data_IF_041978170314
#
_entry.id   IF_041978170314
#
_cell.length_a   1.000
_cell.length_b   1.000
_cell.length_c   1.000
_cell.angle_alpha   90.00
_cell.angle_beta   90.00
_cell.angle_gamma   90.00
#
_symmetry.space_group_name_H-M   'P 1'
#
loop_
_entity.id
_entity.type
_entity.pdbx_description
1 polymer ?
#
# COMPACT_ATOMS: atom_id res chain seq x y z
N UNK A 1 -8.51 -13.55 19.19
CA UNK A 1 -7.32 -13.02 18.17
C UNK A 1 -5.68 -12.98 18.72
N UNK A 2 -4.97 -13.20 18.26
CA UNK A 2 -3.42 -13.49 18.77
C UNK A 2 -2.80 -11.74 18.59
N UNK A 3 -1.97 -11.80 19.56
CA UNK A 3 -0.87 -10.37 19.31
C UNK A 3 -0.41 -9.97 17.97
N UNK A 4 0.05 -10.98 16.90
CA UNK A 4 0.49 -10.60 16.02
C UNK A 4 -0.59 -10.37 14.98
N UNK A 5 -1.60 -10.74 15.04
CA UNK A 5 -3.29 -10.29 13.97
C UNK A 5 -3.58 -8.89 14.32
N UNK A 6 -3.49 -9.03 15.66
CA UNK A 6 -3.94 -7.76 16.18
C UNK A 6 -3.16 -6.57 15.84
N UNK A 7 -2.12 -6.46 15.77
CA UNK A 7 -1.10 -5.57 15.52
C UNK A 7 -1.07 -5.16 13.70
N UNK A 8 -1.58 -6.42 13.02
CA UNK A 8 -1.00 -6.56 11.69
C UNK A 8 -2.46 -5.34 11.24
N UNK A 9 -3.81 -5.81 11.71
CA UNK A 9 -5.43 -5.30 11.89
C UNK A 9 -4.89 -4.04 12.14
N UNK A 10 -4.46 -3.55 13.19
CA UNK A 10 -4.26 -2.10 13.56
C UNK A 10 -3.74 -1.57 12.22
N UNK A 11 -2.53 -2.12 12.24
CA UNK A 11 -1.60 -1.18 11.39
C UNK A 11 -2.64 -1.10 9.77
N UNK A 12 -3.32 -1.45 9.36
CA UNK A 12 -3.88 -1.83 8.17
C UNK A 12 -5.06 -0.45 8.55
N UNK A 13 -6.03 -0.63 9.65
CA UNK A 13 -6.35 0.23 10.12
C UNK A 13 -5.92 1.71 10.04
N UNK A 14 -4.68 1.63 10.81
CA UNK A 14 -4.10 3.03 10.64
C UNK A 14 -3.20 3.42 9.45
N UNK A 15 -3.02 2.38 8.11
CA UNK A 15 -2.77 2.81 6.71
C UNK A 15 -4.20 3.49 6.22
N UNK A 16 -5.47 3.12 6.11
CA UNK A 16 -6.41 3.48 5.73
C UNK A 16 -6.68 4.66 6.58
N UNK A 17 -6.59 4.66 7.55
CA UNK A 17 -7.30 6.06 8.69
C UNK A 17 -6.19 7.26 8.04
N UNK A 18 -5.10 6.97 7.67
CA UNK A 18 -3.82 8.27 7.46
C UNK A 18 -4.00 9.10 8.38
N UNK A 19 -4.41 10.56 8.23
CA UNK A 19 -4.13 11.69 9.01
C UNK A 19 -5.89 11.74 10.05
N UNK A 20 -6.78 10.89 9.76
CA UNK A 20 -8.02 10.80 10.32
C UNK A 20 -7.66 10.60 11.42
N UNK A 21 -8.79 11.36 12.42
CA UNK A 21 -8.73 11.33 14.01
C UNK A 21 -10.11 11.03 14.23
N UNK A 22 -10.20 9.56 14.84
CA UNK A 22 -11.06 8.91 15.13
C UNK A 22 -11.46 9.23 16.62
N UNK A 23 -12.37 9.62 17.43
CA UNK A 23 -12.27 9.94 19.27
C UNK A 23 -12.40 8.63 19.74
N UNK A 24 -13.34 7.33 18.87
CA UNK A 24 -13.59 6.22 19.60
C UNK A 24 -12.55 5.32 19.58
N UNK A 25 -11.06 5.51 19.08
CA UNK A 25 -9.71 4.98 19.24
C UNK A 25 -8.86 5.51 19.44
N UNK A 26 -8.62 4.85 20.65
CA UNK A 26 -7.40 5.09 21.84
C UNK A 26 -5.87 3.82 21.14
N UNK A 27 -5.91 2.75 22.27
CA UNK A 27 -5.16 2.23 22.19
C UNK A 27 -4.89 1.32 20.65
N UNK A 28 -6.07 1.11 19.78
CA UNK A 28 -5.75 0.70 18.65
C UNK A 28 -4.80 1.35 17.77
N UNK A 29 -4.88 2.55 17.91
CA UNK A 29 -4.18 3.31 17.00
C UNK A 29 -2.62 3.84 17.34
N UNK A 30 -2.86 3.64 18.53
CA UNK A 30 -1.14 3.76 19.25
C UNK A 30 -0.58 2.71 18.50
N UNK A 31 -1.04 1.45 18.47
CA UNK A 31 -0.45 -0.07 18.25
C UNK A 31 -0.19 0.55 16.93
N UNK A 32 -1.15 0.89 15.79
CA UNK A 32 -0.96 0.79 14.55
C UNK A 32 0.59 2.07 13.86
N UNK A 33 0.69 3.10 15.15
CA UNK A 33 1.50 3.63 15.18
C UNK A 33 2.83 3.06 15.41
N UNK A 34 2.87 2.50 16.20
CA UNK A 34 3.97 1.86 16.45
C UNK A 34 4.78 0.33 15.76
N UNK A 35 3.73 -0.13 15.07
CA UNK A 35 4.53 -1.02 14.15
C UNK A 35 4.90 -0.05 12.78
N UNK A 36 4.34 0.90 12.46
CA UNK A 36 4.51 1.78 11.33
C UNK A 36 5.69 2.28 11.61
N UNK A 37 6.24 3.09 12.88
CA UNK A 37 7.09 3.25 13.08
C UNK A 37 8.35 2.15 13.07
N UNK A 38 7.99 1.11 13.83
CA UNK A 38 9.28 0.10 14.15
C UNK A 38 9.43 0.02 12.37
N UNK A 39 9.01 -0.19 11.61
CA UNK A 39 9.08 -0.94 10.45
C UNK A 39 10.18 0.24 9.59
N UNK A 40 9.70 1.53 10.09
CA UNK A 40 10.43 2.54 9.02
C UNK A 40 11.92 3.25 9.70
N UNK A 41 11.96 2.66 11.29
CA UNK A 41 13.18 2.67 11.98
C UNK A 41 14.37 2.27 11.84
N UNK A 42 13.64 0.41 11.80
CA UNK A 42 14.54 -0.69 10.78
C UNK A 42 15.64 0.21 10.60
N UNK A 43 16.76 -0.31 11.08
CA UNK A 43 18.35 -0.22 10.45
C UNK A 43 18.67 1.43 9.99
N UNK A 44 17.95 2.41 11.03
CA UNK A 44 18.71 3.35 10.91
C UNK A 44 19.78 3.64 12.29
N UNK A 45 20.71 4.61 11.88
CA UNK A 45 21.46 4.60 13.07
C UNK A 45 20.79 5.59 13.87
N UNK A 46 21.76 6.41 15.17
CA UNK A 46 20.99 7.34 16.13
C UNK A 46 19.97 8.56 15.42
N UNK A 47 18.74 8.46 15.63
CA UNK A 47 18.05 9.41 15.73
C UNK A 47 18.04 10.63 16.92
N UNK A 48 18.10 11.82 16.32
CA UNK A 48 17.39 12.66 16.89
C UNK A 48 16.13 13.23 17.00
N UNK A 49 15.82 13.04 18.51
CA UNK A 49 14.01 12.55 18.84
C UNK A 49 13.40 14.25 18.00
N UNK A 50 13.66 15.39 17.69
CA UNK A 50 13.62 16.55 17.39
C UNK A 50 12.93 16.58 16.24
N UNK A 51 14.17 16.09 15.58
CA UNK A 51 13.97 15.68 13.82
C UNK A 51 13.16 14.81 13.64
N UNK A 52 12.72 13.08 14.49
CA UNK A 52 12.07 12.18 14.39
C UNK A 52 10.48 13.10 14.39
N UNK A 53 10.10 14.33 15.61
CA UNK A 53 9.26 14.37 15.59
C UNK A 53 8.96 15.57 14.83
N UNK A 54 9.59 16.20 14.18
CA UNK A 54 9.16 17.40 12.92
C UNK A 54 8.71 16.32 11.45
N UNK A 55 9.00 15.26 11.31
CA UNK A 55 8.62 14.58 10.56
C UNK A 55 7.82 13.21 10.49
N UNK A 56 7.85 13.06 12.01
CA UNK A 56 6.72 12.17 12.26
C UNK A 56 4.60 12.32 12.01
N UNK A 57 4.84 13.17 11.89
CA UNK A 57 3.43 13.60 11.33
C UNK A 57 3.14 13.55 9.72
N UNK A 58 4.03 14.03 8.75
CA UNK A 58 4.42 14.24 7.69
C UNK A 58 4.04 13.10 6.85
N UNK A 59 5.29 11.99 7.48
CA UNK A 59 5.78 10.72 6.38
C UNK A 59 4.53 9.38 7.66
N UNK A 60 4.67 9.44 8.41
CA UNK A 60 4.09 7.88 9.30
C UNK A 60 2.88 8.34 9.92
N UNK A 61 2.30 9.78 9.54
CA UNK A 61 0.63 9.83 10.16
C UNK A 61 0.97 9.82 11.51
N UNK A 62 1.77 10.24 12.33
CA UNK A 62 2.22 9.93 13.80
C UNK A 62 2.41 11.44 14.34
N UNK A 63 1.05 11.96 14.45
CA UNK A 63 0.89 13.03 15.17
C UNK A 63 1.99 13.47 16.32
N UNK A 64 2.44 14.60 16.75
CA UNK A 64 3.52 14.75 17.44
C UNK A 64 3.74 14.49 19.07
N UNK A 65 2.23 14.56 19.32
CA UNK A 65 1.18 14.43 20.95
C UNK A 65 1.40 13.01 20.80
N UNK A 66 1.22 12.29 19.94
CA UNK A 66 1.48 9.97 20.00
C UNK A 66 2.79 10.31 20.26
N UNK A 67 4.05 10.63 19.26
CA UNK A 67 5.18 9.81 18.81
C UNK A 67 5.53 9.76 20.31
N UNK A 68 5.56 10.69 21.37
CA UNK A 68 6.38 10.14 22.85
C UNK A 68 5.99 8.34 23.47
N UNK A 69 4.57 8.88 23.11
CA UNK A 69 3.84 7.32 23.84
C UNK A 69 4.70 5.92 22.67
N UNK A 70 4.15 6.44 21.81
CA UNK A 70 4.94 5.85 20.42
C UNK A 70 6.61 4.91 20.79
N UNK A 71 7.37 5.85 20.93
CA UNK A 71 8.97 5.55 21.05
C UNK A 71 8.93 4.69 22.34
N UNK A 72 8.32 5.46 23.63
CA UNK A 72 8.23 4.50 24.51
C UNK A 72 7.91 3.28 24.46
N UNK A 73 6.60 2.65 24.11
CA UNK A 73 6.08 1.55 23.51
C UNK A 73 7.39 0.84 22.99
N UNK A 74 8.00 1.68 21.88
CA UNK A 74 9.46 0.52 21.16
C UNK A 74 10.74 0.62 21.63
N UNK A 75 10.77 1.19 23.04
CA UNK A 75 11.85 1.29 23.86
C UNK A 75 11.43 -0.24 25.28
N UNK A 76 9.55 -0.78 25.59
CA UNK A 76 9.80 -1.11 26.43
C UNK A 76 9.54 -2.34 25.48
N UNK A 77 9.42 -2.70 24.06
CA UNK A 77 9.36 -3.86 23.32
C UNK A 77 10.72 -3.97 23.17
N UNK A 78 11.89 -3.54 23.47
CA UNK A 78 13.63 -3.11 23.53
C UNK A 78 13.63 -3.60 21.24
N UNK A 79 12.93 -2.57 21.14
CA UNK A 79 13.16 -2.10 19.24
C UNK A 79 14.03 -0.78 19.50
N UNK A 80 14.09 -0.28 20.31
CA UNK A 80 14.74 0.96 20.30
C UNK A 80 15.33 1.45 21.33
N UNK A 81 17.01 1.88 21.91
CA UNK A 81 17.39 2.57 23.05
C UNK A 81 16.86 3.86 23.05
N UNK A 82 16.11 4.36 24.20
CA UNK A 82 16.02 6.26 24.33
C UNK A 82 16.93 6.48 25.15
N UNK A 83 17.98 7.15 24.90
CA UNK A 83 18.95 8.67 24.85
C UNK A 83 18.11 10.19 25.65
N UNK A 84 18.15 9.78 27.17
CA UNK A 84 17.50 10.67 27.66
C UNK A 84 18.53 12.21 28.57
N UNK A 85 17.91 13.55 28.59
CA UNK A 85 18.57 14.33 28.94
C UNK A 85 18.32 14.78 29.84
N UNK A 86 18.06 14.73 31.19
CA UNK A 86 17.46 14.83 32.28
C UNK A 86 15.82 13.83 31.64
N UNK A 87 14.36 14.49 32.09
CA UNK A 87 13.35 13.84 31.52
C UNK A 87 13.36 13.87 30.05
N UNK A 88 13.85 14.83 29.16
CA UNK A 88 14.04 14.81 27.84
C UNK A 88 14.28 13.60 26.89
N UNK A 89 13.70 12.85 25.84
CA UNK A 89 14.09 11.90 24.60
C UNK A 89 14.85 13.41 24.02
N UNK A 90 16.67 13.02 23.72
CA UNK A 90 17.78 13.42 23.14
C UNK A 90 17.50 12.75 22.08
N UNK A 91 17.49 11.68 21.78
CA UNK A 91 17.90 10.51 20.47
C UNK A 91 17.28 9.03 20.95
N UNK A 92 16.84 8.58 19.97
CA UNK A 92 17.04 7.28 19.94
C UNK A 92 17.51 5.95 19.20
N UNK A 93 17.86 5.22 19.21
CA UNK A 93 18.87 4.40 18.78
C UNK A 93 18.05 2.74 17.91
N UNK A 94 17.92 2.84 16.87
CA UNK A 94 16.72 1.53 16.59
C UNK A 94 17.59 0.16 16.73
N UNK A 95 17.05 -0.57 17.46
CA UNK A 95 17.55 -2.16 17.26
C UNK A 95 16.58 -3.03 16.83
N UNK A 96 15.76 -2.44 16.04
CA UNK A 96 14.22 -3.86 15.64
C UNK A 96 15.28 -4.67 14.98
N UNK A 97 14.71 -6.23 15.22
CA UNK A 97 15.44 -6.91 14.81
C UNK A 97 15.03 -7.49 13.08
N UNK A 98 16.03 -7.68 12.69
CA UNK A 98 15.80 -8.28 11.46
C UNK A 98 15.19 -9.07 10.77
N UNK A 99 14.87 -10.70 11.45
CA UNK A 99 14.55 -11.77 11.68
C UNK A 99 13.34 -12.22 12.87
N UNK A 100 12.83 -11.41 12.99
CA UNK A 100 11.70 -11.75 14.01
C UNK A 100 10.55 -10.18 13.59
N UNK A 101 9.37 -10.92 13.60
CA UNK A 101 8.18 -10.56 13.19
C UNK A 101 7.96 -9.28 14.18
N UNK A 102 8.01 -7.74 13.44
CA UNK A 102 7.66 -6.80 14.11
C UNK A 102 6.52 -6.70 14.96
N UNK A 103 5.38 -7.28 14.28
CA UNK A 103 4.24 -7.34 14.88
C UNK A 103 3.97 -8.00 15.76
N UNK A 104 4.74 -9.59 16.20
CA UNK A 104 4.94 -10.25 17.41
C UNK A 104 5.27 -9.33 18.18
N UNK A 105 6.40 -8.47 18.34
CA UNK A 105 7.17 -7.82 19.15
C UNK A 105 6.28 -6.66 19.90
N UNK A 106 5.75 -5.83 18.80
CA UNK A 106 5.05 -4.78 19.12
C UNK A 106 3.48 -5.09 19.74
N UNK A 107 2.59 -6.42 19.35
CA UNK A 107 1.89 -7.16 19.92
C UNK A 107 1.75 -7.55 21.44
N UNK A 108 3.30 -7.93 21.59
CA UNK A 108 3.65 -8.85 23.37
C UNK A 108 3.13 -7.50 24.17
N UNK A 109 3.26 -6.11 23.88
CA UNK A 109 2.80 -4.95 24.89
C UNK A 109 1.31 -4.50 25.01
N UNK A 110 0.50 -5.26 23.98
CA UNK A 110 -1.00 -4.59 23.69
C UNK A 110 -1.48 -6.53 24.17
N UNK A 111 -2.92 -6.06 25.05
CA UNK A 111 -3.57 -7.05 25.10
C UNK A 111 -5.50 -6.46 24.20
N UNK A 112 -5.49 -7.11 23.42
CA UNK A 112 -6.99 -7.43 23.04
C UNK A 112 -7.93 -7.01 23.78
N UNK A 113 -7.99 -7.65 25.04
CA UNK A 113 -8.91 -7.70 26.18
C UNK A 113 -9.10 -5.95 27.04
N UNK A 114 -7.76 -5.56 26.59
CA UNK A 114 -7.74 -3.97 27.05
C UNK A 114 -7.99 -3.20 26.40
N UNK A 115 -8.29 -3.43 24.99
CA UNK A 115 -9.13 -2.55 23.90
C UNK A 115 -10.62 -2.25 23.85
N UNK A 116 -10.99 -0.73 24.10
CA UNK A 116 -12.44 -0.54 24.00
C UNK A 116 -13.27 -1.27 22.92
N UNK A 117 -14.76 -0.84 23.12
CA UNK A 117 -16.05 -1.94 22.68
C UNK A 117 -15.65 -1.55 21.09
N UNK A 118 -15.58 -0.50 20.65
CA UNK A 118 -15.92 -0.11 19.29
C UNK A 118 -14.16 -0.46 19.02
N UNK A 119 -12.76 -0.37 19.51
CA UNK A 119 -11.96 -0.74 18.65
C UNK A 119 -11.90 -2.50 18.63
N UNK A 120 -12.35 -3.54 19.77
CA UNK A 120 -12.45 -4.43 19.73
C UNK A 120 -13.80 -4.89 18.38
N UNK A 121 -14.59 -4.20 18.44
CA UNK A 121 -15.48 -4.10 17.60
C UNK A 121 -15.12 -4.45 15.81
N UNK A 122 -14.03 -3.64 15.83
CA UNK A 122 -13.33 -3.01 14.77
C UNK A 122 -12.56 -3.89 14.12
N UNK A 123 -11.67 -4.68 15.00
CA UNK A 123 -10.70 -5.76 14.23
C UNK A 123 -11.56 -6.70 14.30
N UNK A 124 -12.53 -7.53 14.70
CA UNK A 124 -13.40 -8.48 14.88
C UNK A 124 -13.97 -7.93 13.18
N UNK A 125 -14.70 -7.18 13.08
CA UNK A 125 -15.07 -7.06 11.49
C UNK A 125 -13.90 -7.27 10.75
N UNK A 126 -12.77 -6.41 10.71
CA UNK A 126 -11.73 -6.30 9.76
C UNK A 126 -11.17 -7.90 9.42
N UNK A 127 -10.85 -8.43 10.81
CA UNK A 127 -10.19 -10.35 10.53
C UNK A 127 -11.19 -10.70 9.91
N UNK A 128 -12.38 -10.57 9.90
CA UNK A 128 -13.31 -11.37 8.72
C UNK A 128 -12.67 -10.99 7.44
N UNK A 129 -13.24 -9.70 7.23
CA UNK A 129 -12.91 -8.97 5.82
C UNK A 129 -11.59 -9.60 5.48
N UNK A 130 -10.83 -9.42 5.90
CA UNK A 130 -9.41 -10.03 5.49
C UNK A 130 -9.42 -10.60 4.83
N UNK A 131 -9.86 -12.48 5.31
CA UNK A 131 -10.79 -13.45 4.95
C UNK A 131 -11.02 -13.78 3.67
N UNK A 132 -12.05 -12.74 3.41
CA UNK A 132 -13.25 -12.63 2.46
C UNK A 132 -14.51 -11.55 2.66
N UNK A 133 -14.97 -10.95 1.40
CA UNK A 133 -16.06 -10.25 1.53
C UNK A 133 -17.10 -11.04 2.26
N UNK A 134 -17.90 -10.37 2.95
CA UNK A 134 -18.80 -10.86 3.43
C UNK A 134 -20.35 -9.91 3.72
N UNK A 135 -21.11 -10.54 3.60
CA UNK A 135 -22.78 -10.06 3.93
C UNK A 135 -22.64 -9.36 5.22
N UNK A 136 -22.98 -8.35 5.18
CA UNK A 136 -23.25 -6.98 6.75
C UNK A 136 -24.63 -8.31 7.62
N UNK A 137 -25.01 -8.72 6.74
CA UNK A 137 -26.22 -9.87 7.63
C UNK A 137 -25.51 -10.87 8.47
N UNK A 138 -24.75 -11.86 7.85
CA UNK A 138 -24.23 -13.02 8.05
C UNK A 138 -23.04 -12.15 8.95
N UNK A 139 -22.49 -11.04 9.01
CA UNK A 139 -21.66 -10.07 10.13
C UNK A 139 -22.49 -9.93 11.77
N UNK A 140 -23.45 -9.42 11.26
CA UNK A 140 -24.33 -9.17 12.52
C UNK A 140 -24.65 -10.50 13.00
N UNK A 141 -25.41 -11.75 12.76
CA UNK A 141 -25.21 -12.75 13.31
C UNK A 141 -24.61 -13.49 13.71
N UNK A 142 -23.25 -13.31 13.25
CA UNK A 142 -21.88 -14.02 13.62
C UNK A 142 -21.21 -13.34 15.07
N UNK A 143 -21.23 -11.82 14.90
CA UNK A 143 -20.73 -11.43 16.27
C UNK A 143 -21.17 -10.60 17.27
N UNK A 144 -22.83 -11.27 17.17
CA UNK A 144 -23.14 -10.35 18.34
C UNK A 144 -23.48 -9.07 18.58
N UNK A 145 -23.19 -8.24 18.05
CA UNK A 145 -22.74 -6.79 18.37
C UNK A 145 -23.97 -6.20 18.54
N UNK A 146 -24.27 -5.10 19.31
CA UNK A 146 -24.84 -4.35 19.84
C UNK A 146 -25.43 -3.42 17.99
N UNK A 147 -26.34 -3.10 17.76
CA UNK A 147 -26.54 -2.63 16.26
C UNK A 147 -26.51 -0.98 16.28
N UNK A 148 -25.78 -0.45 17.63
CA UNK A 148 -25.10 1.02 17.53
C UNK A 148 -23.74 0.48 17.26
N UNK A 149 -23.21 -0.02 18.02
CA UNK A 149 -21.86 -0.42 18.06
C UNK A 149 -21.41 -0.90 16.53
N UNK A 150 -22.08 -1.67 16.25
CA UNK A 150 -21.43 -1.99 14.52
C UNK A 150 -21.70 -1.18 13.39
N UNK A 151 -22.90 -0.35 13.70
CA UNK A 151 -22.93 0.67 13.00
C UNK A 151 -21.97 1.82 12.74
N UNK A 152 -21.81 1.70 13.94
CA UNK A 152 -20.26 2.83 14.33
C UNK A 152 -19.03 2.57 13.52
N UNK A 153 -18.51 1.20 14.16
CA UNK A 153 -17.69 0.08 13.45
C UNK A 153 -17.67 0.63 12.13
N UNK A 154 -18.60 0.20 11.09
CA UNK A 154 -18.60 0.44 9.75
C UNK A 154 -18.32 1.57 9.30
N UNK A 155 -19.50 2.70 9.97
CA UNK A 155 -19.05 3.73 8.86
C UNK A 155 -17.96 4.80 9.67
N UNK A 156 -16.94 4.35 10.72
CA UNK A 156 -15.68 4.35 11.08
C UNK A 156 -14.89 4.12 10.09
N UNK A 157 -14.94 2.67 9.70
CA UNK A 157 -14.46 1.87 8.56
C UNK A 157 -14.84 2.34 7.14
N UNK A 158 -15.86 2.93 6.99
CA UNK A 158 -15.61 3.72 5.15
C UNK A 158 -15.16 4.98 5.04
N UNK A 159 -15.10 5.69 6.72
CA UNK A 159 -14.36 6.79 6.26
C UNK A 159 -12.67 6.62 6.36
N UNK A 160 -12.55 5.77 7.31
CA UNK A 160 -11.18 5.79 7.33
C UNK A 160 -11.06 4.72 5.98
N UNK A 161 -11.19 4.11 5.24
CA UNK A 161 -10.79 3.30 3.92
C UNK A 161 -10.65 2.20 3.80
N UNK A 162 -10.60 1.26 5.09
CA UNK A 162 -10.53 0.20 5.27
C UNK A 162 -11.76 -0.70 5.44
N UNK A 163 -12.84 -0.45 5.23
CA UNK A 163 -14.14 -1.26 5.04
C UNK A 163 -14.72 -0.68 3.18
N UNK A 164 -15.14 -1.30 2.88
CA UNK A 164 -16.00 -0.63 1.53
C UNK A 164 -17.44 -1.41 1.99
N UNK A 165 -18.27 -1.36 1.29
CA UNK A 165 -20.14 -1.72 1.37
C UNK A 165 -20.38 -1.75 0.41
N UNK A 166 -20.92 -2.86 -0.87
CA UNK A 166 -21.44 -2.60 -1.96
C UNK A 166 -22.66 -3.15 -1.66
N UNK A 167 -23.68 -2.50 -2.76
CA UNK A 167 -25.14 -2.75 -2.70
C UNK A 167 -25.47 -3.31 -3.58
N UNK A 168 -25.40 -4.48 -3.84
CA UNK A 168 -25.75 -5.47 -5.03
C UNK A 168 -27.31 -6.57 -4.76
N UNK A 169 -28.23 -6.05 -5.82
CA UNK A 169 -29.62 -7.00 -5.68
C UNK A 169 -30.35 -7.13 -4.07
N UNK A 170 -29.97 -5.83 -3.57
CA UNK A 170 -30.44 -5.67 -2.03
C UNK A 170 -29.87 -5.91 -0.93
N UNK A 171 -28.59 -7.14 -0.97
CA UNK A 171 -27.83 -7.10 -0.49
C UNK A 171 -26.58 -6.07 0.20
N UNK A 172 -26.35 -6.55 0.98
CA UNK A 172 -25.07 -5.33 1.61
C UNK A 172 -23.75 -6.28 1.91
N UNK A 173 -22.58 -6.02 0.47
CA UNK A 173 -21.59 -7.08 1.19
C UNK A 173 -20.84 -5.59 1.06
N UNK A 174 -19.71 -6.35 2.22
CA UNK A 174 -18.45 -5.53 3.06
C UNK A 174 -17.62 -6.49 2.56
N UNK A 175 -16.84 -5.88 2.47
CA UNK A 175 -15.08 -6.17 2.18
C UNK A 175 -13.99 -5.15 2.35
N UNK A 176 -12.57 -5.88 2.90
CA UNK A 176 -11.37 -4.99 3.27
C UNK A 176 -10.65 -4.36 1.86
N UNK A 177 -10.49 -3.39 1.34
CA UNK A 177 -9.23 -2.82 0.50
C UNK A 177 -7.81 -3.79 0.46
N UNK A 178 -7.64 -4.27 1.71
CA UNK A 178 -6.77 -5.32 2.45
C UNK A 178 -7.11 -6.66 1.67
N UNK A 179 -7.85 -6.84 1.65
CA UNK A 179 -8.45 -8.18 0.62
C UNK A 179 -8.59 -8.72 -0.69
N UNK A 180 -8.61 -7.70 -1.37
CA UNK A 180 -8.47 -7.46 -2.47
C UNK A 180 -7.40 -7.09 -3.06
N UNK A 181 -6.33 -6.10 -1.81
CA UNK A 181 -4.28 -5.85 -2.31
C UNK A 181 -3.78 -7.07 -2.75
N UNK A 182 -4.57 -8.61 -2.23
CA UNK A 182 -3.58 -9.57 -1.89
C UNK A 182 -3.93 -10.98 -3.00
N UNK A 183 -5.44 -10.95 -3.67
CA UNK A 183 -6.15 -11.97 -4.06
C UNK A 183 -6.32 -11.89 -5.27
N UNK A 184 -5.50 -11.40 -6.06
CA UNK A 184 -5.84 -11.52 -7.96
C UNK A 184 -6.66 -12.79 -8.18
N UNK A 185 -5.62 -13.98 -7.93
CA UNK A 185 -6.60 -15.44 -8.51
C UNK A 185 -8.13 -15.50 -8.08
N UNK A 186 -8.19 -15.02 -6.87
CA UNK A 186 -9.71 -15.14 -6.04
C UNK A 186 -10.54 -14.34 -7.04
N UNK A 187 -10.02 -13.02 -6.87
CA UNK A 187 -11.09 -11.82 -8.25
C UNK A 187 -10.63 -12.82 -9.44
N UNK A 188 -10.35 -12.90 -10.17
CA UNK A 188 -10.38 -13.68 -11.62
C UNK A 188 -10.91 -14.77 -11.71
N UNK A 189 -10.98 -15.93 -10.79
CA UNK A 189 -11.62 -17.25 -10.52
C UNK A 189 -13.34 -16.40 -9.85
N UNK A 190 -13.52 -15.18 -9.65
CA UNK A 190 -14.94 -14.62 -9.21
C UNK A 190 -15.59 -13.62 -10.32
N UNK A 191 -14.59 -13.24 -10.78
CA UNK A 191 -15.07 -12.85 -12.07
C UNK A 191 -15.35 -13.40 -13.62
N UNK A 192 -14.90 -14.38 -13.14
CA UNK A 192 -15.07 -15.82 -14.25
C UNK A 192 -16.41 -16.61 -14.06
N UNK A 193 -16.50 -16.96 -12.78
CA UNK A 193 -17.71 -17.52 -12.29
C UNK A 193 -19.42 -16.66 -12.27
N UNK A 194 -18.73 -15.50 -12.04
CA UNK A 194 -19.84 -14.15 -12.08
C UNK A 194 -20.74 -13.59 -13.20
N UNK A 195 -19.62 -14.08 -14.73
CA UNK A 195 -20.34 -13.86 -16.13
C UNK A 195 -19.39 -12.46 -16.50
N UNK A 196 -18.42 -11.86 -15.29
CA UNK A 196 -18.17 -10.52 -15.49
C UNK A 196 -16.84 -10.83 -16.19
N UNK A 197 -17.45 -10.82 -17.64
CA UNK A 197 -16.29 -11.16 -19.30
C UNK A 197 -15.17 -9.44 -19.13
N UNK A 198 -15.66 -8.12 -18.99
CA UNK A 198 -15.43 -7.29 -19.41
C UNK A 198 -14.16 -6.89 -17.82
N UNK A 199 -14.34 -7.37 -16.57
CA UNK A 199 -13.53 -7.20 -15.48
C UNK A 199 -12.35 -8.31 -15.57
N UNK A 200 -12.71 -9.21 -16.05
CA UNK A 200 -11.74 -10.50 -16.54
C UNK A 200 -10.94 -9.77 -17.32
N UNK A 201 -11.19 -9.04 -18.61
CA UNK A 201 -10.37 -8.55 -19.16
C UNK A 201 -9.58 -7.50 -19.01
N UNK A 202 -10.27 -6.36 -18.27
CA UNK A 202 -9.60 -5.85 -17.49
C UNK A 202 -8.62 -5.92 -16.60
N UNK A 203 -8.39 -7.33 -15.58
CA UNK A 203 -7.42 -7.58 -15.06
C UNK A 203 -6.54 -8.59 -15.85
N UNK A 204 -6.62 -8.72 -17.00
CA UNK A 204 -5.42 -9.57 -17.72
C UNK A 204 -4.65 -8.50 -19.00
N UNK A 205 -5.46 -7.52 -18.99
CA UNK A 205 -4.93 -6.39 -19.78
C UNK A 205 -3.77 -5.44 -18.87
N UNK A 206 -4.55 -5.10 -17.88
CA UNK A 206 -3.48 -4.90 -16.65
C UNK A 206 -2.28 -5.54 -16.63
N UNK A 207 -2.67 -7.07 -16.27
CA UNK A 207 -1.53 -7.87 -16.11
C UNK A 207 -0.39 -7.82 -16.94
N UNK A 208 -0.83 -8.01 -18.02
CA UNK A 208 -0.09 -7.83 -19.24
C UNK A 208 1.02 -6.22 -19.72
N UNK A 209 0.44 -5.70 -18.82
CA UNK A 209 0.79 -4.10 -19.10
C UNK A 209 0.83 -3.37 -17.84
N UNK A 210 1.17 -4.00 -16.39
CA UNK A 210 1.93 -3.22 -15.63
C UNK A 210 2.04 -1.91 -15.32
N UNK A 211 1.72 -1.19 -14.38
CA UNK A 211 2.19 0.42 -14.16
C UNK A 211 1.28 1.56 -15.73
N UNK A 212 0.83 1.27 -16.55
CA UNK A 212 0.15 1.98 -17.16
C UNK A 212 -0.54 3.52 -16.39
N UNK A 213 0.19 4.50 -17.50
CA UNK A 213 -0.79 5.94 -16.90
C UNK A 213 -2.15 5.70 -16.81
N UNK A 214 -2.88 6.30 -15.60
CA UNK A 214 -4.05 6.18 -15.92
C UNK A 214 -5.02 6.94 -17.05
N UNK A 215 -3.63 8.72 -17.19
CA UNK A 215 -4.43 9.64 -17.17
C UNK A 215 -4.68 9.04 -19.62
N UNK A 216 -3.57 8.03 -19.46
CA UNK A 216 -3.35 7.67 -20.77
C UNK A 216 -4.24 6.49 -20.81
N UNK A 217 -4.79 5.82 -20.29
CA UNK A 217 -5.36 5.09 -20.50
C UNK A 217 -7.11 5.67 -20.65
N UNK A 218 -7.43 6.77 -20.17
CA UNK A 218 -8.82 7.36 -19.91
C UNK A 218 -8.75 8.52 -21.31
N UNK A 219 -7.48 8.93 -21.91
CA UNK A 219 -7.14 9.58 -22.94
C UNK A 219 -7.36 8.59 -24.57
N UNK A 220 -7.07 7.25 -24.51
CA UNK A 220 -6.29 6.66 -25.64
C UNK A 220 -7.43 5.64 -26.07
N UNK A 221 -7.81 5.29 -24.43
CA UNK A 221 -9.08 3.71 -24.67
C UNK A 221 -7.63 2.91 -24.67
N UNK A 222 -6.69 2.92 -24.83
CA UNK A 222 -5.39 1.96 -24.74
C UNK A 222 -4.93 1.60 -23.68
N UNK A 223 -4.17 0.26 -23.89
CA UNK A 223 -3.38 -0.25 -23.05
C UNK A 223 -2.33 -1.38 -23.45
N UNK A 224 -1.04 -0.85 -23.63
CA UNK A 224 0.35 -1.35 -24.56
C UNK A 224 -0.64 -1.82 -26.01
N UNK A 225 -1.23 -1.60 -27.08
CA UNK A 225 -1.64 -1.73 -27.98
C UNK A 225 -3.04 -2.15 -27.82
N UNK A 226 -3.15 -2.66 -27.06
CA UNK A 226 -4.61 -3.14 -26.76
C UNK A 226 -5.94 -2.52 -26.45
N UNK A 227 -6.79 -1.98 -27.50
CA UNK A 227 -7.97 -1.14 -27.04
C UNK A 227 -9.06 -1.60 -26.07
N UNK A 228 -9.18 -0.85 -25.41
CA UNK A 228 -10.81 -0.79 -24.29
C UNK A 228 -12.44 -0.16 -24.81
N UNK A 229 -12.64 -1.05 -24.79
CA UNK A 229 -14.49 -0.46 -24.75
C UNK A 229 -14.58 0.96 -23.62
N UNK A 230 -15.70 1.47 -23.86
CA UNK A 230 -15.92 2.30 -22.46
C UNK A 230 -16.16 2.00 -21.42
N UNK A 231 -17.18 0.59 -21.62
CA UNK A 231 -17.10 -0.19 -20.67
C UNK A 231 -16.42 -0.75 -19.28
N UNK A 232 -15.24 -1.43 -20.09
CA UNK A 232 -13.82 -1.99 -19.76
C UNK A 232 -12.87 -0.57 -18.89
N UNK A 233 -13.24 0.63 -19.76
CA UNK A 233 -12.37 1.95 -19.35
C UNK A 233 -13.00 1.77 -17.59
N UNK A 234 -14.78 1.91 -17.88
CA UNK A 234 -15.51 2.93 -16.74
C UNK A 234 -15.32 1.57 -15.13
N UNK A 235 -14.62 0.43 -15.70
CA UNK A 235 -14.95 -0.55 -14.96
C UNK A 235 -13.23 -0.57 -14.27
N UNK A 236 -12.34 -0.39 -15.01
CA UNK A 236 -11.08 -0.43 -15.10
C UNK A 236 -10.45 0.69 -13.76
N UNK A 237 -11.50 2.49 -13.98
CA UNK A 237 -11.10 3.39 -13.40
C UNK A 237 -12.00 3.32 -11.83
N UNK A 238 -13.26 2.18 -11.73
CA UNK A 238 -14.39 2.00 -10.84
C UNK A 238 -13.18 1.18 -10.15
N UNK A 239 -12.39 0.21 -10.18
CA UNK A 239 -11.62 -0.71 -9.59
C UNK A 239 -10.57 -0.14 -8.99
N UNK A 240 -9.75 0.77 -9.53
CA UNK A 240 -8.72 1.65 -9.02
C UNK A 240 -9.46 2.70 -8.44
N UNK A 241 -10.99 3.18 -8.07
CA UNK A 241 -10.82 3.81 -6.97
C UNK A 241 -11.43 2.70 -5.74
N UNK A 242 -12.38 1.01 -5.55
CA UNK A 242 -12.43 0.71 -4.61
C UNK A 242 -11.33 -0.02 -4.43
N UNK A 243 -9.76 0.59 -4.88
CA UNK A 243 -8.64 -0.84 -4.31
C UNK A 243 -8.97 -2.37 -4.51
N UNK A 244 -9.49 -2.56 -5.52
CA UNK A 244 -9.47 -3.52 -6.25
C UNK A 244 -8.57 -3.87 -7.13
N UNK A 245 -8.19 -2.65 -8.01
CA UNK A 245 -6.68 -2.33 -8.48
C UNK A 245 -5.72 -1.95 -8.09
N UNK A 246 -4.41 -1.84 -7.83
CA UNK A 246 -2.90 -1.00 -7.37
C UNK A 246 -2.84 -0.05 -7.99
N UNK A 247 -3.18 1.34 -7.24
CA UNK A 247 -3.37 2.92 -8.21
C UNK A 247 -2.38 3.67 -7.57
N UNK A 248 -1.36 3.42 -7.11
CA UNK A 248 -0.34 4.26 -6.50
C UNK A 248 0.09 5.26 -7.92
N UNK A 249 0.39 6.08 -6.60
CA UNK A 249 0.95 7.60 -7.49
C UNK A 249 2.00 8.20 -7.08
N UNK A 250 2.39 8.96 -8.12
CA UNK A 250 4.08 9.66 -7.83
C UNK A 250 3.55 10.99 -8.62
N UNK A 251 4.14 12.26 -7.71
CA UNK A 251 4.30 13.26 -7.70
C UNK A 251 5.52 13.14 -8.44
N UNK A 252 5.11 14.47 -9.76
CA UNK A 252 6.75 15.25 -10.30
C UNK A 252 6.54 16.33 -10.89
N UNK A 253 6.76 16.96 -10.06
CA UNK A 253 6.80 18.63 -9.58
C UNK A 253 5.85 19.49 -9.58
N UNK A 254 4.56 19.93 -10.21
CA UNK A 254 3.14 20.33 -9.51
C UNK A 254 2.28 19.09 -10.33
N UNK A 255 2.74 18.14 -11.15
CA UNK A 255 2.00 17.19 -11.72
C UNK A 255 2.16 15.91 -10.64
N UNK A 256 0.48 15.27 -10.46
CA UNK A 256 0.13 13.72 -9.99
C UNK A 256 -0.11 12.85 -11.01
N UNK A 257 0.45 11.50 -10.74
CA UNK A 257 0.24 10.34 -11.92
C UNK A 257 -0.26 9.56 -11.38
N UNK A 258 -1.22 8.47 -11.64
CA UNK A 258 -1.61 7.49 -11.19
C UNK A 258 -1.39 6.26 -12.01
N UNK A 259 -0.40 5.28 -11.34
CA UNK A 259 -0.10 4.08 -12.56
C UNK A 259 -1.33 3.10 -11.91
N UNK A 260 -1.34 2.29 -13.11
CA UNK A 260 -2.37 1.16 -12.62
C UNK A 260 -1.80 -0.42 -12.90
N UNK A 261 -2.10 -0.94 -11.42
CA UNK A 261 -1.75 -2.47 -11.25
C UNK A 261 -2.77 -3.24 -11.19
N UNK A 262 -2.58 -4.75 -11.11
CA UNK A 262 -3.29 -6.15 -10.46
C UNK A 262 -2.19 -6.22 -9.25
N UNK A 263 -3.69 -6.27 -8.07
CA UNK A 263 -3.50 -6.92 -7.06
C UNK A 263 -1.63 -8.00 -7.19
N UNK A 264 -1.30 -8.27 -5.95
CA UNK A 264 -0.05 -9.35 -5.73
C UNK A 264 -0.66 -10.46 -6.61
N UNK A 265 -0.07 -11.27 -7.49
CA UNK A 265 -0.17 -12.74 -8.15
C UNK A 265 -0.13 -13.33 -7.12
N UNK A 266 -1.08 -14.31 -7.49
CA UNK A 266 -0.84 -15.91 -6.25
C UNK A 266 -2.30 -15.66 -5.56
N UNK A 267 -2.27 -16.86 -4.87
CA UNK A 267 -3.07 -17.44 -3.72
C UNK A 267 -3.04 -17.17 -2.17
N UNK A 268 -1.75 -16.64 -1.82
CA UNK A 268 -1.56 -16.51 -0.48
C UNK A 268 -1.56 -14.91 -0.11
N UNK A 269 -2.53 -14.33 0.75
CA UNK A 269 -2.01 -13.01 1.58
C UNK A 269 -0.40 -13.28 1.48
N UNK A 270 -0.23 -11.90 1.27
CA UNK A 270 1.10 -11.40 0.92
C UNK A 270 1.55 -11.38 2.23
N UNK A 271 2.23 -11.85 3.45
CA UNK A 271 2.73 -11.38 5.02
C UNK A 271 2.96 -10.13 4.29
N UNK A 272 3.64 -8.73 5.22
CA UNK A 272 3.57 -7.36 5.68
C UNK A 272 4.97 -7.68 4.34
N UNK A 273 5.76 -8.20 4.87
CA UNK A 273 7.43 -7.53 4.34
C UNK A 273 6.68 -7.97 2.85
N UNK A 274 6.50 -9.20 2.43
CA UNK A 274 6.06 -9.01 0.76
C UNK A 274 5.08 -7.91 0.57
N UNK A 275 4.15 -7.43 1.09
CA UNK A 275 3.46 -6.31 0.57
C UNK A 275 4.72 -5.10 0.30
N UNK A 276 5.34 -4.99 1.18
CA UNK A 276 6.29 -3.76 0.80
C UNK A 276 6.84 -3.89 -0.27
N UNK A 277 7.90 -4.96 -0.28
CA UNK A 277 8.72 -5.46 -1.40
C UNK A 277 7.53 -5.09 -2.38
N UNK A 278 6.19 -5.67 -2.75
CA UNK A 278 5.82 -5.55 -3.81
C UNK A 278 5.07 -3.88 -4.30
N UNK A 279 5.32 -2.90 -3.46
CA UNK A 279 4.79 -1.76 -3.19
C UNK A 279 6.51 -1.21 -3.68
N UNK A 280 7.31 -1.18 -2.90
CA UNK A 280 8.29 -1.35 -3.96
C UNK A 280 8.95 -1.15 -5.46
N UNK A 281 8.36 -2.60 -6.06
CA UNK A 281 8.79 -2.87 -7.07
C UNK A 281 7.67 -2.10 -8.28
N UNK A 282 6.25 -2.16 -7.49
CA UNK A 282 5.15 -0.99 -8.19
C UNK A 282 6.11 0.07 -8.27
N UNK A 283 6.81 0.91 -7.77
CA UNK A 283 7.10 2.34 -7.40
C UNK A 283 8.22 2.16 -8.79
N UNK A 284 9.03 1.05 -8.53
CA UNK A 284 10.29 1.04 -9.81
C UNK A 284 9.56 0.94 -11.14
N UNK A 285 8.27 0.56 -11.28
CA UNK A 285 7.86 0.30 -12.51
C UNK A 285 7.32 1.79 -12.92
N UNK A 286 6.85 2.02 -11.73
CA UNK A 286 5.50 3.55 -12.09
C UNK A 286 6.87 4.72 -12.55
N UNK A 287 8.02 4.45 -11.91
CA UNK A 287 9.05 5.76 -12.33
C UNK A 287 9.71 5.23 -13.72
N UNK A 288 10.05 4.12 -13.86
CA UNK A 288 9.83 3.47 -15.12
C UNK A 288 9.29 3.65 -16.70
N UNK A 289 7.48 3.64 -16.10
CA UNK A 289 6.68 4.10 -17.00
C UNK A 289 6.75 5.24 -17.10
N UNK A 290 6.33 5.85 -16.23
CA UNK A 290 7.17 7.34 -16.33
C UNK A 290 7.87 8.01 -17.55
N UNK A 291 8.84 7.60 -17.19
CA UNK A 291 10.44 7.58 -18.16
C UNK A 291 9.57 7.21 -19.82
N UNK A 292 9.22 6.00 -20.05
CA UNK A 292 8.82 5.51 -21.19
C UNK A 292 8.04 6.29 -21.70
N UNK A 293 6.41 6.24 -20.79
CA UNK A 293 5.27 6.62 -21.64
C UNK A 293 4.92 8.29 -21.50
N UNK A 294 5.71 8.81 -20.74
CA UNK A 294 5.30 10.44 -20.32
C UNK A 294 6.86 10.79 -19.79
N UNK A 295 7.76 10.90 -21.12
CA UNK A 295 8.68 11.38 -21.20
C UNK A 295 8.67 13.13 -21.33
N UNK A 296 9.61 14.07 -20.83
CA UNK A 296 9.48 14.98 -21.05
C UNK A 296 11.03 15.46 -22.35
N UNK A 297 11.74 14.75 -21.88
CA UNK A 297 13.20 14.74 -22.64
C UNK A 297 13.89 13.55 -22.89
N UNK A 298 14.02 12.32 -22.31
CA UNK A 298 14.77 11.35 -22.34
C UNK A 298 13.42 10.70 -22.08
N UNK A 299 13.23 9.79 -23.73
CA UNK A 299 12.23 8.58 -23.48
C UNK A 299 13.21 7.46 -23.18
N UNK A 300 12.68 6.82 -22.18
CA UNK A 300 12.90 4.91 -21.89
C UNK A 300 12.30 4.29 -22.78
N UNK A 301 13.59 3.34 -23.99
CA UNK A 301 12.68 2.74 -25.01
C UNK A 301 12.58 0.85 -24.04
N UNK A 302 13.68 0.64 -23.49
CA UNK A 302 13.48 -0.71 -22.87
C UNK A 302 13.55 -0.56 -21.39
N UNK A 303 12.56 -0.69 -20.89
CA UNK A 303 12.08 -0.95 -19.66
C UNK A 303 12.62 -1.39 -18.62
N UNK A 304 12.38 -3.29 -19.46
CA UNK A 304 13.11 -4.26 -18.41
C UNK A 304 14.97 -4.35 -18.76
N UNK A 305 15.53 -3.53 -19.38
CA UNK A 305 16.80 -3.94 -19.72
C UNK A 305 17.55 -2.80 -18.70
N UNK A 306 16.41 -1.85 -18.56
CA UNK A 306 16.98 -0.61 -17.72
C UNK A 306 17.00 -1.03 -16.49
N UNK A 307 16.09 -1.75 -15.72
CA UNK A 307 16.21 -1.90 -14.41
C UNK A 307 17.51 -3.26 -14.39
N UNK A 308 17.12 -3.86 -15.58
CA UNK A 308 18.65 -5.36 -15.51
C UNK A 308 19.65 -4.47 -14.99
N UNK A 309 20.46 -3.64 -16.79
CA UNK A 309 21.26 -2.61 -16.42
C UNK A 309 20.99 -1.82 -14.55
N UNK A 310 20.21 -1.40 -13.68
CA UNK A 310 20.16 -1.01 -12.24
C UNK A 310 20.90 -2.30 -11.63
N UNK A 311 20.42 -3.55 -11.62
CA UNK A 311 20.30 -4.63 -11.08
C UNK A 311 22.17 -4.67 -11.18
N UNK A 312 22.66 -5.01 -12.48
CA UNK A 312 23.83 -5.30 -12.42
C UNK A 312 24.99 -4.41 -12.56
N UNK A 313 24.75 -2.95 -12.25
CA UNK A 313 25.60 -1.46 -12.61
C UNK A 313 25.63 -1.28 -11.11
N UNK A 314 24.29 -1.62 -10.31
CA UNK A 314 24.15 -0.70 -9.30
C UNK A 314 23.56 0.82 -9.43
N UNK A 315 23.88 1.21 -10.75
CA UNK A 315 23.21 2.80 -10.91
C UNK A 315 22.68 2.99 -12.73
N UNK A 316 22.17 4.04 -12.77
CA UNK A 316 21.85 4.19 -14.24
C UNK A 316 21.98 5.58 -13.90
N UNK A 317 22.72 5.51 -15.53
CA UNK A 317 23.38 6.75 -16.58
C UNK A 317 22.65 8.26 -15.90
N UNK A 318 23.32 8.75 -15.87
CA UNK A 318 23.17 10.22 -15.80
C UNK A 318 21.83 10.94 -16.71
N UNK A 319 20.60 11.83 -16.56
CA UNK A 319 19.94 12.61 -17.27
C UNK A 319 19.62 13.92 -16.34
N UNK A 320 19.15 14.87 -17.33
CA UNK A 320 18.45 16.35 -15.78
C UNK A 320 17.21 15.53 -15.45
N UNK A 321 16.13 14.60 -16.16
CA UNK A 321 14.61 13.97 -15.46
C UNK A 321 14.93 13.11 -14.47
N UNK A 322 16.07 12.57 -14.10
CA UNK A 322 16.57 11.19 -12.80
C UNK A 322 15.78 11.92 -11.55
N UNK A 323 16.10 12.93 -11.47
CA UNK A 323 15.60 13.67 -10.08
C UNK A 323 14.41 13.75 -9.77
N UNK A 324 13.88 14.23 -11.00
CA UNK A 324 12.10 14.42 -10.42
C UNK A 324 11.47 12.45 -10.78
N UNK A 325 12.45 11.81 -11.70
CA UNK A 325 11.67 10.74 -12.04
C UNK A 325 11.93 9.50 -11.16
N UNK A 326 13.05 9.72 -10.42
CA UNK A 326 13.40 8.45 -9.27
C UNK A 326 13.22 8.86 -7.75
N UNK A 327 12.54 10.40 -7.39
CA UNK A 327 13.08 10.82 -6.69
C UNK A 327 11.95 9.67 -5.48
N UNK A 328 10.79 9.25 -5.69
CA UNK A 328 9.95 8.40 -4.99
C UNK A 328 10.49 6.97 -4.91
N UNK A 329 11.44 6.57 -5.51
CA UNK A 329 12.39 5.70 -5.60
C UNK A 329 13.50 5.90 -4.40
N UNK A 330 13.66 7.13 -3.89
CA UNK A 330 14.79 7.70 -2.93
C UNK A 330 13.79 7.29 -1.70
N UNK A 331 12.90 8.21 -1.46
CA UNK A 331 12.09 8.27 -0.34
C UNK A 331 11.34 6.36 -0.14
N UNK A 332 11.32 5.52 -0.72
CA UNK A 332 11.08 4.26 -0.34
C UNK A 332 12.07 3.78 -0.38
N UNK A 333 13.67 4.44 -0.56
CA UNK A 333 14.56 3.71 0.25
C UNK A 333 15.26 2.60 -0.80
N UNK A 334 15.00 2.67 -1.79
CA UNK A 334 15.20 1.94 -3.40
C UNK A 334 16.44 2.25 -3.75
N UNK A 335 17.29 3.48 -3.67
CA UNK A 335 18.02 4.10 -3.95
C UNK A 335 18.42 5.22 -3.91
N UNK A 336 19.49 5.92 -4.48
CA UNK A 336 19.62 7.71 -4.07
C UNK A 336 20.18 8.19 -4.99
N UNK A 337 19.76 9.71 -5.40
CA UNK A 337 20.52 10.17 -6.67
C UNK A 337 21.52 11.09 -5.78
N UNK A 338 22.68 10.81 -7.00
CA UNK A 338 23.68 11.37 -7.30
C UNK A 338 24.03 12.67 -8.16
N UNK A 339 24.42 13.60 -7.54
CA UNK A 339 24.45 14.94 -8.62
C UNK A 339 25.63 15.13 -8.95
N UNK A 340 26.18 15.24 -10.41
CA UNK A 340 27.60 14.61 -11.21
C UNK A 340 27.78 16.41 -12.30
N UNK A 341 26.47 17.42 -12.08
CA UNK A 341 26.94 18.58 -12.30
C UNK A 341 25.04 19.30 -12.14
N UNK A 342 25.28 20.28 -12.88
CA UNK A 342 24.33 21.26 -12.57
C UNK A 342 23.13 20.90 -12.60
N UNK A 343 22.69 20.21 -13.57
CA UNK A 343 21.57 19.39 -13.47
C UNK A 343 21.34 18.22 -14.01
N UNK A 344 22.26 17.18 -13.58
CA UNK A 344 22.71 16.05 -13.97
C UNK A 344 22.74 15.03 -13.09
N UNK A 345 21.68 14.02 -12.37
CA UNK A 345 21.69 13.03 -11.90
C UNK A 345 21.66 11.75 -11.98
N UNK A 346 22.40 10.63 -11.30
CA UNK A 346 22.60 9.24 -11.49
C UNK A 346 21.80 8.69 -10.25
N UNK A 347 20.87 7.58 -10.25
CA UNK A 347 20.27 7.10 -9.66
C UNK A 347 21.03 5.83 -9.28
N UNK A 348 21.42 5.53 -7.83
CA UNK A 348 22.08 4.28 -7.59
C UNK A 348 21.63 3.50 -6.77
N UNK A 349 21.15 2.45 -6.79
CA UNK A 349 20.53 1.56 -6.29
C UNK A 349 21.20 1.45 -4.60
N UNK A 350 20.17 1.44 -3.67
CA UNK A 350 20.79 0.99 -2.10
C UNK A 350 20.59 -0.69 -2.65
N UNK A 351 21.80 -1.29 -2.02
CA UNK A 351 22.16 -2.83 -2.22
C UNK A 351 21.44 -3.46 -1.06
N UNK A 352 20.04 -3.69 -0.82
CA UNK A 352 19.46 -4.08 0.42
C UNK A 352 18.75 -5.06 -0.45
N UNK A 353 18.51 -6.77 0.25
CA UNK A 353 17.92 -7.70 -0.32
C UNK A 353 16.69 -7.43 -0.56
N UNK A 354 15.62 -7.00 0.40
CA UNK A 354 14.37 -6.49 -0.35
C UNK A 354 14.63 -5.80 -1.55
N UNK A 355 15.18 -4.37 -1.72
CA UNK A 355 15.42 -3.77 -3.02
C UNK A 355 16.04 -4.43 -4.39
N UNK A 356 16.93 -5.67 -3.82
CA UNK A 356 17.02 -6.61 -5.06
C UNK A 356 16.07 -7.10 -5.37
N UNK A 357 15.45 -7.57 -4.32
CA UNK A 357 14.09 -8.48 -4.50
C UNK A 357 12.66 -7.42 -5.30
N UNK A 358 12.63 -6.61 -4.81
CA UNK A 358 11.93 -5.90 -4.96
C UNK A 358 12.14 -5.19 -6.49
N UNK A 359 13.56 -5.29 -7.30
CA UNK A 359 13.84 -5.15 -8.73
C UNK A 359 13.97 -6.34 -9.15
N UNK A 360 14.01 -7.24 -8.97
CA UNK A 360 13.75 -8.68 -9.33
C UNK A 360 12.22 -8.70 -9.92
N UNK A 361 11.60 -8.79 -8.81
CA UNK A 361 10.33 -8.44 -9.40
C UNK A 361 9.67 -7.54 -9.91
N UNK A 362 10.07 -6.37 -9.92
CA UNK A 362 9.56 -5.26 -11.10
C UNK A 362 10.09 -5.81 -12.64
N UNK A 363 11.47 -6.36 -12.87
CA UNK A 363 11.91 -7.26 -14.16
C UNK A 363 10.40 -8.06 -14.22
N UNK A 364 10.19 -8.96 -13.57
CA UNK A 364 9.47 -10.20 -13.73
C UNK A 364 7.89 -9.75 -13.90
N UNK A 365 7.68 -9.25 -13.38
CA UNK A 365 6.11 -8.18 -13.45
C UNK A 365 6.17 -7.98 -14.83
N UNK A 366 7.26 -6.82 -15.43
CA UNK A 366 7.07 -6.23 -16.74
C UNK A 366 7.22 -6.79 -17.48
N UNK A 367 8.05 -8.21 -17.30
CA UNK A 367 8.01 -9.44 -18.38
C UNK A 367 7.04 -10.47 -18.21
N UNK A 368 6.48 -10.91 -17.46
CA UNK A 368 5.41 -11.99 -17.48
C UNK A 368 4.23 -11.70 -16.89
N UNK A 369 4.02 -10.46 -15.69
CA UNK A 369 3.22 -9.70 -15.41
C UNK A 369 2.55 -10.90 -14.20
N UNK A 370 3.80 -11.87 -13.70
CA UNK A 370 3.70 -12.77 -12.85
C UNK A 370 4.73 -12.55 -11.78
N UNK A 371 4.30 -13.69 -10.56
CA UNK A 371 5.54 -13.81 -9.53
C UNK A 371 6.01 -14.73 -9.86
N UNK A 372 7.64 -14.98 -10.09
CA UNK A 372 8.66 -16.36 -9.98
C UNK A 372 8.73 -16.16 -8.31
N UNK A 373 8.53 -17.05 -7.38
CA UNK A 373 8.84 -17.37 -5.86
C UNK A 373 9.65 -16.21 -5.14
N UNK A 374 8.06 -15.23 -4.92
CA UNK A 374 7.89 -14.53 -3.50
C UNK A 374 7.41 -15.53 -2.47
N UNK A 375 7.15 -16.63 -2.34
CA UNK A 375 6.60 -17.33 -1.29
C UNK A 375 7.99 -17.71 -0.64
N UNK A 376 9.42 -17.70 -0.64
CA UNK A 376 10.56 -17.92 -0.41
C UNK A 376 11.27 -16.50 -0.01
N UNK A 377 11.32 -16.10 0.95
CA UNK A 377 12.41 -15.72 1.78
C UNK A 377 13.04 -14.04 2.79
N UNK A 378 13.22 -14.99 3.65
CA UNK A 378 12.55 -13.98 5.05
C UNK A 378 13.51 -12.73 5.50
N UNK A 379 14.40 -12.25 4.55
CA UNK A 379 14.87 -11.25 5.13
C UNK A 379 15.55 -9.75 4.25
N UNK A 380 15.09 -8.84 5.11
CA UNK A 380 14.98 -7.39 4.68
C UNK A 380 15.32 -6.49 5.93
N UNK A 381 16.34 -5.38 5.20
CA UNK A 381 17.06 -4.42 6.43
C UNK A 381 17.63 -3.33 5.65
N UNK A 382 17.26 -2.07 6.04
CA UNK A 382 17.04 -0.83 5.54
C UNK A 382 17.96 0.22 5.25
N UNK A 383 18.47 1.36 4.69
CA UNK A 383 18.83 2.67 5.45
C UNK A 383 17.95 3.52 4.92
N UNK A 384 18.29 4.95 5.52
CA UNK A 384 17.44 5.87 4.91
C UNK A 384 18.48 7.08 4.78
N UNK A 385 18.37 8.49 3.80
CA UNK A 385 18.15 9.75 3.75
C UNK A 385 16.91 10.60 3.12
N UNK A 386 16.51 11.24 3.79
CA UNK A 386 15.48 12.44 3.47
C UNK A 386 15.13 12.57 1.97
N UNK A 387 13.59 13.41 2.65
CA UNK A 387 12.55 14.04 1.46
C UNK A 387 11.83 13.51 0.49
N UNK A 388 10.35 13.58 0.69
CA UNK A 388 9.27 14.13 -0.25
C UNK A 388 8.10 12.53 -0.07
N UNK A 389 6.88 12.69 -0.36
CA UNK A 389 5.87 12.05 -0.03
C UNK A 389 5.31 10.76 -1.11
N UNK A 390 5.36 9.64 -1.06
CA UNK A 390 4.41 8.31 -1.76
C UNK A 390 3.55 8.41 -0.97
N UNK A 391 2.41 7.52 -1.75
CA UNK A 391 1.03 7.21 -1.42
C UNK A 391 0.74 6.27 -1.93
N UNK A 392 0.68 5.13 -0.90
CA UNK A 392 0.55 4.04 -1.12
C UNK A 392 -0.79 3.73 -1.85
N UNK A 393 -1.02 2.64 -2.21
CA UNK A 393 -2.30 2.34 -3.43
C UNK A 393 -3.08 2.66 -2.51
N UNK A 394 -4.14 2.05 -1.13
CA UNK A 394 -4.91 1.78 -0.55
C UNK A 394 -5.03 3.32 -0.47
N UNK A 395 -4.21 4.73 0.25
CA UNK A 395 -4.28 6.25 0.11
C UNK A 395 -4.65 6.42 -0.97
N UNK A 396 -4.01 6.40 -2.07
CA UNK A 396 -4.34 6.61 -3.50
C UNK A 396 -5.79 6.24 -4.55
N UNK A 397 -5.97 5.52 -4.02
CA UNK A 397 -7.33 5.25 -4.33
C UNK A 397 -8.25 5.90 -3.77
N UNK A 398 -8.31 6.11 -2.11
CA UNK A 398 -8.95 7.02 -1.68
C UNK A 398 -9.15 8.57 -1.98
N UNK A 399 -7.88 9.20 -2.48
CA UNK A 399 -7.48 10.52 -3.09
C UNK A 399 -8.24 10.41 -4.33
N UNK A 400 -8.29 9.21 -5.16
CA UNK A 400 -8.88 8.91 -6.73
C UNK A 400 -10.17 9.27 -6.50
N UNK A 401 -10.75 8.45 -5.45
CA UNK A 401 -12.39 8.71 -5.30
C UNK A 401 -12.50 9.68 -4.73
N UNK A 402 -11.77 10.59 -3.96
CA UNK A 402 -12.63 11.98 -3.44
C UNK A 402 -12.44 13.00 -4.88
N UNK A 403 -10.88 13.09 -5.50
CA UNK A 403 -10.74 14.19 -7.05
C UNK A 403 -11.93 13.39 -7.66
N UNK A 404 -12.03 12.26 -8.17
CA UNK A 404 -12.78 11.62 -9.20
C UNK A 404 -13.79 11.28 -8.94
N UNK A 405 -15.55 11.37 -8.68
CA UNK A 405 -16.69 10.40 -8.62
C UNK A 405 -16.92 9.59 -10.05
N UNK A 406 -16.82 8.60 -10.28
CA UNK A 406 -16.15 8.17 -11.65
C UNK A 406 -17.95 7.58 -11.52
N UNK A 407 -19.20 8.01 -12.59
CA UNK A 407 -20.36 7.30 -12.57
C UNK A 407 -20.12 5.75 -13.70
N UNK A 408 -19.92 4.56 -13.48
CA UNK A 408 -20.17 3.76 -14.00
C UNK A 408 -21.72 3.76 -15.29
N UNK A 409 -21.08 3.18 -16.21
CA UNK A 409 -22.15 2.81 -16.89
C UNK A 409 -23.24 1.63 -16.24
N UNK A 410 -24.41 1.54 -17.28
CA UNK A 410 -25.43 0.57 -16.46
C UNK A 410 -24.73 -1.04 -16.86
N UNK A 411 -24.41 -1.22 -17.90
CA UNK A 411 -23.21 -2.38 -18.00
C UNK A 411 -21.99 -2.75 -17.06
N UNK A 412 -21.43 -1.80 -17.02
CA UNK A 412 -20.31 -1.86 -16.06
C UNK A 412 -20.58 -2.40 -14.71
N UNK A 413 -21.52 -1.35 -14.29
CA UNK A 413 -22.53 -1.45 -13.02
C UNK A 413 -22.91 -2.74 -12.91
N UNK A 414 -23.56 -3.27 -14.01
CA UNK A 414 -24.36 -4.62 -13.44
C UNK A 414 -22.90 -5.96 -13.93
N UNK A 415 -21.57 -5.66 -14.32
CA UNK A 415 -20.82 -6.76 -14.01
C UNK A 415 -20.27 -6.50 -12.78
N UNK A 416 -19.84 -5.34 -12.29
CA UNK A 416 -19.79 -5.61 -10.62
C UNK A 416 -20.11 -5.83 -9.81
N UNK A 417 -21.11 -5.64 -10.05
CA UNK A 417 -22.74 -6.06 -8.89
C UNK A 417 -22.62 -7.54 -9.33
N UNK A 418 -22.21 -7.92 -10.28
CA UNK A 418 -22.07 -9.74 -10.40
C UNK A 418 -20.79 -10.25 -9.99
N UNK A 419 -19.67 -9.73 -9.91
CA UNK A 419 -18.96 -10.02 -9.34
C UNK A 419 -18.72 -9.77 -7.79
N UNK A 420 -18.95 -8.61 -7.33
CA UNK A 420 -19.58 -8.78 -5.82
C UNK A 420 -20.07 -9.90 -5.30
N UNK A 421 -21.40 -9.81 -5.96
CA UNK A 421 -22.33 -11.26 -5.42
C UNK A 421 -21.80 -12.57 -5.43
N UNK A 422 -21.02 -12.82 -5.99
CA UNK A 422 -20.19 -13.89 -6.44
C UNK A 422 -19.41 -14.50 -5.23
N UNK A 423 -19.06 -13.32 -3.91
CA UNK A 423 -18.39 -13.66 -2.87
C UNK A 423 -18.98 -14.27 -1.82
N UNK A 424 -20.81 -14.25 -2.18
CA UNK A 424 -21.85 -13.89 -1.19
C UNK A 424 -21.45 -16.00 -0.93
#
# INVERSE_FOLDING_TARGET
MDSKQLVELSYDIQTGLGRLDVPDFDQMRIMGMAATLAVHIRGLGEINYEILRKVSDHYFNIPSSALKEVVNILGEVEYIQITKVGKTISSIIPDVPRFQDVYAGVGSYFSFSELNEHEQGTLLILSELQNKPENLDKIKNSMNFESKLLKRCLDIGADGNYIKSFRARGKNILASPFYFADNLESLVDVAAKSGATDIQRVIEVVKSNQGWPLSLIERSLEIGGTKLTETQKSLLVHLCQESVLKPPSLKFGNSQETFVFTPSPGNARLNFANREIYERAMALIACVRKGQLLPEAFRIRMPVRLLQSLREKGYLRNNSEAAIQYRELVFLKVGKLKQLGSDRWEFHLVRTEENEKALTLAIDLLRTGELANLEVDQDARLALSKDDEYIQSVLSAAELKQRRKSKLNEEAAEQFDQMILGFD
#
